data_IF_544398322517
#
_entry.id   IF_544398322517
#
_cell.length_a   1.000
_cell.length_b   1.000
_cell.length_c   1.000
_cell.angle_alpha   90.00
_cell.angle_beta   90.00
_cell.angle_gamma   90.00
#
_symmetry.space_group_name_H-M   'P 1'
#
loop_
_entity.id
_entity.type
_entity.pdbx_description
1 polymer ?
#
# COMPACT_ATOMS: atom_id res chain seq x y z
N UNK A 1 1.12 32.43 -10.47
CA UNK A 1 1.76 33.55 -11.77
C UNK A 1 2.82 32.70 -12.85
N UNK A 2 3.23 31.92 -11.89
CA UNK A 2 4.43 31.27 -12.94
C UNK A 2 4.50 29.76 -14.08
N UNK A 3 3.27 29.58 -13.65
CA UNK A 3 3.13 28.07 -14.55
C UNK A 3 2.37 29.00 -15.82
N UNK A 4 1.48 30.10 -15.79
CA UNK A 4 1.34 30.96 -16.86
C UNK A 4 1.68 30.63 -17.94
N UNK A 5 3.19 31.30 -17.71
CA UNK A 5 4.25 31.93 -18.30
C UNK A 5 4.88 30.53 -19.70
N UNK A 6 5.36 29.59 -18.43
CA UNK A 6 5.56 28.29 -19.53
C UNK A 6 4.76 28.05 -20.23
N UNK A 7 3.75 27.85 -20.37
CA UNK A 7 2.61 27.08 -21.30
C UNK A 7 2.52 28.26 -22.55
N UNK A 8 2.27 29.65 -22.75
CA UNK A 8 2.41 30.14 -23.47
C UNK A 8 3.82 30.51 -24.09
N UNK A 9 4.52 30.17 -23.51
CA UNK A 9 6.40 29.99 -24.48
C UNK A 9 6.74 28.82 -25.18
N UNK A 10 5.87 27.64 -24.55
CA UNK A 10 6.29 26.53 -24.95
C UNK A 10 5.37 26.34 -26.18
N UNK A 11 4.34 26.96 -26.33
CA UNK A 11 3.27 26.45 -27.45
C UNK A 11 2.57 27.69 -27.52
N UNK A 12 2.92 27.99 -28.79
CA UNK A 12 2.33 29.62 -29.21
C UNK A 12 0.96 30.02 -29.22
N UNK A 13 0.46 29.82 -28.27
CA UNK A 13 -1.15 29.96 -27.80
C UNK A 13 -1.56 31.17 -26.76
N UNK A 14 -1.57 32.24 -27.08
CA UNK A 14 -1.65 33.28 -26.26
C UNK A 14 -2.88 33.59 -25.48
N UNK A 15 -2.94 32.73 -24.41
CA UNK A 15 -3.58 32.48 -23.18
C UNK A 15 -3.96 34.11 -22.16
N UNK A 16 -4.91 34.39 -22.32
CA UNK A 16 -4.92 35.56 -21.04
C UNK A 16 -4.80 35.26 -19.53
N UNK A 17 -4.37 35.93 -19.03
CA UNK A 17 -4.16 36.01 -17.75
C UNK A 17 -5.45 35.03 -16.94
N UNK A 18 -6.66 35.61 -17.08
CA UNK A 18 -8.21 34.12 -17.01
C UNK A 18 -7.94 32.93 -17.23
N UNK A 19 -7.62 32.52 -18.85
CA UNK A 19 -8.06 31.17 -19.07
C UNK A 19 -6.51 30.31 -18.48
N UNK A 20 -5.15 31.38 -18.24
CA UNK A 20 -4.06 30.73 -17.12
C UNK A 20 -4.50 30.13 -15.82
N UNK A 21 -5.48 31.08 -15.29
CA UNK A 21 -5.52 30.97 -13.82
C UNK A 21 -6.66 29.77 -13.54
N UNK A 22 -7.53 29.56 -14.96
CA UNK A 22 -8.78 28.82 -15.10
C UNK A 22 -7.90 27.16 -15.46
N UNK A 23 -6.93 27.31 -15.86
CA UNK A 23 -6.12 25.68 -16.26
C UNK A 23 -5.42 25.83 -15.35
N UNK A 24 -4.65 26.39 -14.77
CA UNK A 24 -3.63 26.19 -13.33
C UNK A 24 -4.69 25.84 -12.13
N UNK A 25 -6.41 26.43 -12.14
CA UNK A 25 -7.41 26.02 -11.08
C UNK A 25 -7.83 24.38 -11.65
N UNK A 26 -8.07 24.24 -12.95
CA UNK A 26 -8.35 23.30 -13.25
C UNK A 26 -7.21 22.04 -13.23
N UNK A 27 -5.78 21.76 -13.12
CA UNK A 27 -4.96 21.69 -12.62
C UNK A 27 -4.45 20.75 -11.14
N UNK A 28 -4.90 22.12 -10.49
CA UNK A 28 -5.02 22.34 -9.13
C UNK A 28 -6.17 21.09 -8.71
N UNK A 29 -7.14 21.50 -9.06
CA UNK A 29 -8.48 20.40 -8.85
C UNK A 29 -8.63 19.00 -9.49
N UNK A 30 -8.02 18.89 -10.46
CA UNK A 30 -7.68 17.30 -11.42
C UNK A 30 -6.74 16.32 -10.50
N UNK A 31 -5.92 17.09 -9.52
CA UNK A 31 -5.47 16.39 -8.67
C UNK A 31 -5.72 16.07 -7.33
N UNK A 32 -6.98 16.19 -7.51
CA UNK A 32 -8.39 16.13 -6.60
C UNK A 32 -7.88 15.18 -5.31
N UNK A 33 -7.81 15.92 -4.24
CA UNK A 33 -7.77 15.72 -2.77
C UNK A 33 -8.79 14.53 -2.31
N UNK A 34 -10.24 15.31 -3.04
CA UNK A 34 -11.44 13.84 -2.78
C UNK A 34 -10.63 12.65 -3.28
N UNK A 35 -10.02 12.19 -4.34
CA UNK A 35 -10.34 10.89 -4.58
C UNK A 35 -8.83 10.20 -4.18
N UNK A 36 -8.08 11.44 -4.08
CA UNK A 36 -6.71 11.15 -2.74
C UNK A 36 -7.00 10.54 -1.38
N UNK A 37 -8.04 11.39 -0.95
CA UNK A 37 -9.11 11.29 0.66
C UNK A 37 -9.72 9.59 0.34
N UNK A 38 -10.32 9.39 -0.42
CA UNK A 38 -11.39 8.53 -0.36
C UNK A 38 -10.44 7.20 -0.67
N UNK A 39 -9.49 7.29 -1.61
CA UNK A 39 -8.17 5.47 -1.43
C UNK A 39 -7.49 5.81 -0.50
N UNK A 40 -7.34 6.72 0.00
CA UNK A 40 -6.71 6.47 1.30
C UNK A 40 -7.50 6.02 2.95
N UNK A 41 -8.74 6.62 2.36
CA UNK A 41 -9.93 5.69 3.09
C UNK A 41 -9.97 4.58 3.25
N UNK A 42 -10.35 4.03 1.48
CA UNK A 42 -10.10 2.99 1.42
C UNK A 42 -8.73 1.99 1.81
N UNK A 43 -7.77 2.89 1.88
CA UNK A 43 -6.43 1.69 2.33
C UNK A 43 -6.18 1.67 3.77
N UNK A 44 -6.46 2.72 4.71
CA UNK A 44 -6.63 2.30 5.84
C UNK A 44 -8.18 1.08 6.30
N UNK A 45 -9.21 1.35 5.67
CA UNK A 45 -10.18 0.26 6.17
C UNK A 45 -9.32 -1.36 5.61
N UNK A 46 -9.01 -1.21 4.59
CA UNK A 46 -8.17 -2.96 4.02
C UNK A 46 -7.28 -3.10 5.31
N UNK A 47 -6.24 -1.99 5.45
CA UNK A 47 -5.22 -2.57 6.23
C UNK A 47 -6.12 -2.94 7.84
N UNK A 48 -7.12 -2.12 8.40
CA UNK A 48 -7.68 -2.70 9.71
C UNK A 48 -8.33 -3.92 9.77
N UNK A 49 -8.78 -4.37 8.30
CA UNK A 49 -9.61 -5.79 7.99
C UNK A 49 -8.21 -6.85 7.96
N UNK A 50 -7.31 -6.63 7.32
CA UNK A 50 -5.95 -7.69 7.72
C UNK A 50 -5.16 -7.15 9.04
N UNK A 51 -5.24 -6.73 9.90
CA UNK A 51 -4.90 -6.23 11.32
C UNK A 51 -5.83 -7.49 12.06
N UNK A 52 -7.12 -7.53 11.83
CA UNK A 52 -8.56 -8.06 12.41
C UNK A 52 -8.23 -9.79 11.57
N UNK A 53 -7.75 -9.79 10.74
CA UNK A 53 -7.52 -11.45 10.21
C UNK A 53 -6.27 -11.75 11.15
N UNK A 54 -5.17 -11.15 11.02
CA UNK A 54 -3.50 -11.94 11.88
C UNK A 54 -4.45 -12.36 13.56
N UNK A 55 -5.21 -10.79 13.90
CA UNK A 55 -5.51 -11.29 15.06
C UNK A 55 -6.04 -12.45 15.42
N UNK A 56 -7.31 -12.70 14.67
CA UNK A 56 -8.11 -13.59 14.47
C UNK A 56 -7.45 -15.13 14.40
N UNK A 57 -6.53 -15.35 13.23
CA UNK A 57 -5.63 -16.32 13.47
C UNK A 57 -4.90 -16.75 14.53
N UNK A 58 -4.41 -16.02 15.18
CA UNK A 58 -3.40 -15.98 16.33
C UNK A 58 -3.99 -16.42 17.68
N UNK A 59 -5.39 -15.74 17.64
CA UNK A 59 -5.88 -15.33 19.34
C UNK A 59 -4.94 -14.57 19.91
N UNK A 60 -4.44 -13.59 19.46
CA UNK A 60 -3.84 -12.43 20.09
C UNK A 60 -4.40 -11.03 19.98
N UNK A 61 -3.62 -10.17 20.55
CA UNK A 61 -4.30 -8.60 20.38
C UNK A 61 -3.22 -8.23 20.44
N UNK A 62 -3.03 -6.95 19.23
CA UNK A 62 -1.60 -6.46 18.86
C UNK A 62 -1.55 -5.15 19.37
N UNK A 63 -0.74 -4.97 20.03
CA UNK A 63 -0.26 -3.50 20.66
C UNK A 63 0.01 -2.38 19.47
N UNK A 64 -0.68 -1.88 19.51
CA UNK A 64 -1.52 -0.69 18.34
C UNK A 64 -0.07 0.30 18.58
N UNK A 65 0.52 0.40 19.60
CA UNK A 65 1.67 1.15 20.10
C UNK A 65 3.37 0.78 19.61
N UNK A 66 3.26 -0.24 19.29
CA UNK A 66 4.24 -1.06 19.06
C UNK A 66 4.97 -0.49 17.63
N UNK A 67 6.30 -0.52 17.97
CA UNK A 67 7.28 -0.48 16.75
C UNK A 67 7.07 -1.49 15.40
N UNK A 68 6.73 -2.75 15.70
CA UNK A 68 6.36 -3.71 15.32
C UNK A 68 5.21 -3.70 14.44
N UNK A 69 4.09 -3.26 14.89
CA UNK A 69 2.55 -2.95 14.19
C UNK A 69 3.13 -1.61 13.51
N UNK A 70 3.59 -0.69 13.87
CA UNK A 70 3.89 0.79 13.06
C UNK A 70 4.34 -0.07 11.51
N UNK A 71 5.62 -0.33 11.70
CA UNK A 71 6.31 -1.27 10.36
C UNK A 71 5.81 -1.88 10.00
N UNK A 72 4.49 -2.64 10.53
CA UNK A 72 3.38 -3.69 9.54
C UNK A 72 2.72 -2.95 8.87
N UNK A 73 1.85 -2.05 9.91
CA UNK A 73 1.23 -0.69 9.04
C UNK A 73 1.91 -0.55 7.47
N UNK A 74 2.83 0.37 8.03
CA UNK A 74 4.23 0.94 6.77
C UNK A 74 4.19 0.30 5.73
N UNK A 75 4.04 -1.43 6.40
CA UNK A 75 4.39 -2.64 4.89
C UNK A 75 3.01 -2.33 3.93
N UNK A 76 2.10 -2.43 4.64
CA UNK A 76 0.60 -2.71 4.32
C UNK A 76 0.33 -1.66 3.32
N UNK A 77 0.57 -0.16 3.80
CA UNK A 77 0.42 0.64 3.44
C UNK A 77 1.21 0.67 2.05
N UNK A 78 2.87 0.45 1.93
CA UNK A 78 3.63 1.02 0.80
C UNK A 78 2.74 -0.25 -0.38
N UNK A 79 2.68 -1.70 0.53
CA UNK A 79 1.76 -2.56 -0.47
C UNK A 79 1.10 -2.48 -1.35
N UNK A 80 -0.03 -2.09 -0.73
CA UNK A 80 -1.44 -1.89 -1.51
C UNK A 80 -1.41 -0.73 -1.99
N UNK A 81 -0.38 0.55 -2.15
CA UNK A 81 -0.01 1.80 -3.11
C UNK A 81 1.05 1.18 -3.93
N UNK A 82 1.88 0.29 -4.19
CA UNK A 82 2.13 -0.51 -5.07
C UNK A 82 1.50 -1.19 -6.17
N UNK A 83 0.76 -2.13 -5.84
CA UNK A 83 -0.22 -3.36 -6.26
C UNK A 83 -1.56 -2.15 -6.94
N UNK A 84 -1.65 -1.42 -6.66
CA UNK A 84 -2.87 0.09 -7.27
C UNK A 84 -1.59 1.07 -8.52
N UNK A 85 0.00 1.38 -8.24
CA UNK A 85 0.56 1.76 -9.07
C UNK A 85 1.03 0.38 -10.26
N UNK A 86 1.14 -0.63 -9.66
CA UNK A 86 1.40 -1.79 -10.91
C UNK A 86 3.15 -1.68 -10.67
N UNK A 87 3.65 -1.25 -9.54
CA UNK A 87 5.20 -1.37 -9.30
C UNK A 87 5.80 -2.56 -9.30
N UNK A 88 6.60 -3.15 -9.55
CA UNK A 88 7.20 -4.57 -9.03
C UNK A 88 8.19 -4.29 -7.57
N UNK A 89 8.33 -4.92 -7.11
CA UNK A 89 9.16 -5.24 -5.90
C UNK A 89 10.71 -5.86 -7.00
N UNK A 90 11.95 -5.45 -5.92
CA UNK A 90 12.87 -6.25 -5.85
C UNK A 90 13.11 -8.01 -6.11
N UNK A 91 13.80 -8.79 -7.15
CA UNK A 91 13.37 -9.88 -6.60
C UNK A 91 13.93 -10.82 -5.44
N UNK A 92 13.51 -12.08 -5.11
CA UNK A 92 13.94 -12.27 -3.87
C UNK A 92 14.35 -14.13 -4.64
N UNK A 93 15.49 -14.02 -3.71
CA UNK A 93 16.13 -15.66 -4.01
C UNK A 93 15.56 -16.78 -3.58
N UNK A 94 15.19 -17.86 -4.49
CA UNK A 94 14.50 -19.29 -4.17
C UNK A 94 14.97 -19.75 -2.78
N UNK A 95 16.22 -19.39 -2.07
CA UNK A 95 16.61 -20.25 -1.35
C UNK A 95 15.92 -18.74 0.06
N UNK A 96 16.11 -17.60 -0.10
CA UNK A 96 15.30 -16.88 0.75
C UNK A 96 14.39 -17.31 1.19
N UNK A 97 13.26 -17.62 0.45
CA UNK A 97 12.29 -18.19 -0.01
C UNK A 97 12.18 -19.04 0.63
N UNK A 98 12.95 -20.29 0.38
CA UNK A 98 12.55 -21.78 1.26
C UNK A 98 12.27 -21.37 2.79
N UNK A 99 13.62 -20.55 2.87
CA UNK A 99 14.24 -20.57 4.23
C UNK A 99 12.94 -19.65 5.46
N UNK A 100 12.49 -18.88 4.89
CA UNK A 100 11.04 -17.87 5.24
C UNK A 100 9.93 -19.34 5.22
N UNK A 101 9.62 -20.25 4.21
CA UNK A 101 8.71 -20.87 4.59
C UNK A 101 8.72 -22.13 5.33
N UNK A 102 9.97 -22.57 5.59
CA UNK A 102 10.29 -23.51 6.18
C UNK A 102 10.44 -22.93 7.98
N UNK A 103 10.93 -21.86 7.93
CA UNK A 103 10.90 -21.39 9.43
C UNK A 103 9.69 -20.55 10.19
N UNK A 104 8.59 -20.31 9.03
CA UNK A 104 7.37 -19.66 9.56
C UNK A 104 6.19 -19.72 8.82
N UNK A 105 6.24 -20.78 9.03
CA UNK A 105 5.16 -21.56 8.19
C UNK A 105 3.45 -21.39 9.04
N UNK A 106 3.25 -20.84 10.05
CA UNK A 106 2.07 -20.49 10.66
C UNK A 106 2.01 -18.96 10.29
N UNK A 107 2.99 -18.27 10.21
CA UNK A 107 2.69 -16.72 9.59
C UNK A 107 2.80 -16.90 8.67
N UNK A 108 2.98 -17.84 7.52
CA UNK A 108 2.78 -17.66 6.15
C UNK A 108 1.33 -18.41 5.81
N UNK A 109 0.66 -19.42 6.75
CA UNK A 109 -0.69 -19.51 6.57
C UNK A 109 -1.74 -18.88 6.96
N UNK A 110 -1.05 -17.54 7.63
CA UNK A 110 -1.57 -16.30 7.83
C UNK A 110 -1.68 -15.58 6.79
N UNK A 111 -0.48 -15.12 6.16
CA UNK A 111 -0.24 -14.27 4.99
C UNK A 111 -1.01 -14.82 3.85
N UNK A 112 -1.26 -16.62 3.72
CA UNK A 112 -2.19 -16.55 2.79
C UNK A 112 -3.17 -16.53 2.53
N UNK A 113 -4.02 -16.23 3.72
CA UNK A 113 -5.68 -15.97 4.38
C UNK A 113 -5.74 -14.43 4.19
N UNK A 114 -4.65 -13.64 4.47
CA UNK A 114 -4.58 -12.48 4.02
C UNK A 114 -4.67 -12.08 2.39
N UNK A 115 -3.94 -12.90 1.32
CA UNK A 115 -3.87 -12.44 -0.06
C UNK A 115 -4.79 -13.16 -0.22
N UNK A 116 -6.03 -14.03 0.07
CA UNK A 116 -7.00 -14.62 -0.50
C UNK A 116 -8.06 -13.71 -0.19
N UNK A 117 -7.76 -12.60 0.97
CA UNK A 117 -8.62 -11.85 1.88
C UNK A 117 -8.74 -10.88 0.03
N UNK A 118 -7.82 -10.53 0.06
CA UNK A 118 -7.22 -9.11 -1.13
C UNK A 118 -8.09 -9.11 -2.50
N UNK A 119 -7.73 -11.11 -2.68
CA UNK A 119 -8.24 -10.99 -4.27
C UNK A 119 -9.25 -11.54 -4.10
N UNK A 120 -10.20 -11.79 -2.89
CA UNK A 120 -11.45 -11.80 -3.56
C UNK A 120 -12.47 -10.49 -3.29
N UNK A 121 -12.07 -9.65 -2.86
CA UNK A 121 -12.54 -7.88 -2.31
C UNK A 121 -11.68 -7.01 -3.41
N UNK A 122 -10.57 -7.34 -3.61
CA UNK A 122 -10.16 -5.96 -4.31
C UNK A 122 -9.49 -6.81 -5.80
N UNK A 123 -9.79 -7.64 -5.98
CA UNK A 123 -8.62 -8.69 -6.92
C UNK A 123 -7.30 -8.10 -7.30
N UNK A 124 -6.52 -8.34 -5.81
CA UNK A 124 -4.94 -8.15 -5.54
C UNK A 124 -4.23 -9.51 -5.76
N UNK A 125 -3.85 -9.21 -6.91
CA UNK A 125 -2.74 -11.29 -6.69
C UNK A 125 -1.19 -10.72 -6.60
N UNK A 126 -0.82 -10.26 -5.87
CA UNK A 126 0.26 -10.21 -5.75
C UNK A 126 1.62 -11.40 -5.89
N UNK A 127 2.44 -11.06 -6.14
CA UNK A 127 3.98 -12.27 -6.30
C UNK A 127 4.06 -12.73 -5.23
N UNK A 128 4.64 -14.10 -5.05
CA UNK A 128 5.37 -14.91 -4.01
C UNK A 128 6.28 -14.27 -3.30
N UNK A 129 7.03 -13.10 -3.86
CA UNK A 129 7.80 -12.54 -3.15
C UNK A 129 7.28 -11.63 -1.83
N UNK A 130 6.27 -10.81 -2.32
CA UNK A 130 5.13 -9.92 -1.68
C UNK A 130 4.47 -11.03 -0.31
N UNK A 131 4.23 -12.01 -0.87
CA UNK A 131 3.56 -13.14 0.29
C UNK A 131 4.49 -13.75 1.35
N UNK A 132 5.97 -13.84 0.92
CA UNK A 132 7.08 -14.17 1.85
C UNK A 132 7.31 -12.49 2.67
N UNK A 133 7.28 -11.50 2.12
CA UNK A 133 7.82 -10.42 2.89
C UNK A 133 6.45 -9.79 3.84
N UNK A 134 5.44 -10.35 3.51
CA UNK A 134 4.00 -10.05 4.18
C UNK A 134 4.23 -11.20 5.63
N UNK A 135 4.80 -12.34 5.53
CA UNK A 135 4.93 -13.31 6.42
C UNK A 135 5.98 -12.88 7.53
N UNK A 136 7.41 -12.12 6.95
CA UNK A 136 7.98 -12.02 8.03
C UNK A 136 7.89 -10.92 8.77
N UNK A 137 6.90 -9.61 8.33
CA UNK A 137 6.03 -8.57 8.87
C UNK A 137 5.03 -9.40 9.81
N UNK A 138 4.35 -10.30 9.82
CA UNK A 138 3.13 -10.80 10.59
C UNK A 138 4.14 -12.04 11.40
N UNK A 139 5.18 -12.56 11.39
CA UNK A 139 5.77 -13.23 12.23
C UNK A 139 6.46 -11.68 12.75
N UNK A 140 6.92 -11.51 13.04
CA UNK A 140 7.55 -9.82 13.88
C UNK A 140 6.50 -9.59 14.86
N UNK A 141 5.47 -9.20 14.07
CA UNK A 141 4.48 -8.32 15.34
C UNK A 141 4.29 -9.85 16.44
N UNK A 142 3.97 -11.35 15.86
CA UNK A 142 3.49 -12.26 16.66
C UNK A 142 4.21 -12.95 17.93
N UNK A 143 5.74 -12.72 17.49
CA UNK A 143 6.92 -12.72 18.55
C UNK A 143 6.61 -12.04 19.58
N UNK A 144 5.91 -11.02 19.50
CA UNK A 144 6.40 -9.99 20.51
C UNK A 144 5.27 -9.83 21.58
N UNK A 145 4.10 -10.84 21.05
CA UNK A 145 2.72 -10.66 21.47
C UNK A 145 2.47 -11.86 21.91
N UNK A 146 3.60 -12.64 21.99
CA UNK A 146 3.17 -14.34 22.62
C UNK A 146 4.18 -14.10 24.30
#
# INVERSE_FOLDING_TARGET
MEYAIVINETEDVGLDETESTAIAMHFISSGSNYDSIQQAMNVTKIISEIISIIQYHFQIKIDQNSINFSRLVSHLQYFLIRQVKGIKMMDMSEEMIRIVLDQYQSSFQCAEKVIRYLNKVHNVKPPLEEEVYLTMHIERVRQVEM
#
